data_IF_835066769634
#
_entry.id   IF_835066769634
#
_cell.length_a   1.000
_cell.length_b   1.000
_cell.length_c   1.000
_cell.angle_alpha   90.00
_cell.angle_beta   90.00
_cell.angle_gamma   90.00
#
_symmetry.space_group_name_H-M   'P 1'
#
loop_
_entity.id
_entity.type
_entity.pdbx_description
1 polymer ?
#
# COMPACT_ATOMS: atom_id res chain seq x y z
N UNK A 1 -3.85 0.91 0.92
CA UNK A 1 -3.08 1.73 1.74
C UNK A 1 -4.00 2.70 2.08
N UNK A 2 -5.32 2.91 2.43
CA UNK A 2 -6.27 3.75 3.01
C UNK A 2 -6.14 3.93 4.45
N UNK A 3 -6.37 4.98 5.21
CA UNK A 3 -6.75 4.80 6.61
C UNK A 3 -8.17 4.93 6.71
N UNK A 4 -8.53 5.09 6.16
CA UNK A 4 -10.44 5.47 6.20
C UNK A 4 -10.74 4.42 6.02
N UNK A 5 -11.69 4.17 5.76
CA UNK A 5 -12.55 3.25 6.19
C UNK A 5 -13.15 3.04 4.60
N UNK A 6 -12.84 1.74 3.86
CA UNK A 6 -13.29 1.77 2.40
C UNK A 6 -14.33 0.51 2.51
N UNK A 7 -15.51 1.05 2.11
CA UNK A 7 -17.08 0.15 2.20
C UNK A 7 -17.41 -0.17 3.52
N UNK A 8 -17.45 0.44 4.49
CA UNK A 8 -17.06 0.18 5.95
C UNK A 8 -16.57 -0.40 6.67
N UNK A 9 -15.43 -1.24 6.28
CA UNK A 9 -14.08 -1.85 6.45
C UNK A 9 -13.23 -1.30 6.32
N UNK A 10 -12.16 -1.93 8.14
CA UNK A 10 -10.52 -1.61 8.14
C UNK A 10 -10.20 -2.82 8.79
N UNK A 11 -8.86 -2.72 8.13
CA UNK A 11 -8.42 -3.90 9.01
C UNK A 11 -9.28 -5.15 9.09
N UNK A 12 -10.16 -5.78 8.37
CA UNK A 12 -11.20 -6.74 8.40
C UNK A 12 -12.12 -6.63 9.28
N UNK A 13 -12.07 -4.94 9.63
CA UNK A 13 -13.40 -5.09 11.25
C UNK A 13 -14.07 -3.91 10.52
N UNK A 14 -15.86 -3.67 10.71
CA UNK A 14 -16.55 -3.43 10.42
C UNK A 14 -17.17 -2.46 10.99
N UNK A 15 -17.38 -0.86 10.61
CA UNK A 15 -17.72 0.36 11.42
C UNK A 15 -18.88 0.71 10.72
N UNK A 16 -19.77 1.60 11.68
CA UNK A 16 -21.14 2.39 11.07
C UNK A 16 -20.46 4.00 10.61
N UNK A 17 -19.75 4.07 12.05
CA UNK A 17 -18.99 5.90 11.23
C UNK A 17 -17.34 5.64 12.61
N UNK A 18 -16.77 6.55 11.47
CA UNK A 18 -14.87 5.84 11.87
C UNK A 18 -14.86 7.26 11.45
N UNK A 19 -13.88 8.25 12.39
CA UNK A 19 -13.55 9.59 12.59
C UNK A 19 -12.14 9.25 12.16
N UNK A 20 -11.57 9.62 10.97
CA UNK A 20 -10.54 9.10 10.15
C UNK A 20 -9.37 10.38 11.24
N UNK A 21 -8.40 9.46 11.78
CA UNK A 21 -7.22 9.94 12.38
C UNK A 21 -6.14 8.81 12.52
N UNK A 22 -5.08 9.77 12.23
CA UNK A 22 -3.59 8.54 12.43
C UNK A 22 -4.08 7.95 14.32
N UNK A 23 -4.63 8.34 15.06
CA UNK A 23 -4.73 7.64 16.30
C UNK A 23 -6.17 6.98 16.34
N UNK A 24 -6.75 6.98 15.75
CA UNK A 24 -8.16 6.01 15.04
C UNK A 24 -7.37 4.69 14.30
N UNK A 25 -6.87 5.23 13.53
CA UNK A 25 -6.30 4.28 12.63
C UNK A 25 -5.22 3.16 13.19
N UNK A 26 -4.45 3.54 14.19
CA UNK A 26 -3.61 2.80 14.80
C UNK A 26 -3.92 1.97 15.74
N UNK A 27 -5.38 2.38 16.36
CA UNK A 27 -6.09 1.57 17.50
C UNK A 27 -6.56 0.48 17.12
N UNK A 28 -7.09 0.60 15.78
CA UNK A 28 -7.59 -0.73 14.81
C UNK A 28 -6.84 -1.73 14.11
N UNK A 29 -5.55 -1.12 13.19
CA UNK A 29 -4.95 -1.97 12.71
C UNK A 29 -3.55 -1.98 13.24
N UNK A 30 -2.83 -1.37 14.41
CA UNK A 30 -1.77 -1.03 15.05
C UNK A 30 -0.67 -2.63 15.41
N UNK A 31 -2.45 -3.33 16.02
CA UNK A 31 -1.75 -4.49 17.11
C UNK A 31 -0.67 -5.52 15.90
N UNK A 32 -1.32 -5.59 14.66
CA UNK A 32 -0.85 -6.56 13.72
C UNK A 32 0.74 -5.83 13.76
N UNK A 33 0.96 -4.88 13.53
CA UNK A 33 2.29 -3.84 13.67
C UNK A 33 3.73 -3.93 14.78
N UNK A 34 2.64 -4.03 15.93
CA UNK A 34 3.09 -4.20 17.08
C UNK A 34 3.68 -5.50 17.33
N UNK A 35 2.98 -6.43 17.40
CA UNK A 35 3.51 -8.09 16.89
C UNK A 35 4.72 -7.95 16.14
N UNK A 36 5.26 -7.20 15.32
CA UNK A 36 6.47 -7.36 14.53
C UNK A 36 7.10 -6.40 14.94
N UNK A 37 7.42 -5.87 15.88
CA UNK A 37 8.36 -4.91 16.48
C UNK A 37 8.02 -3.50 15.72
N UNK A 38 7.06 -2.80 15.39
CA UNK A 38 6.96 -1.66 14.64
C UNK A 38 5.40 -1.20 15.81
N UNK A 39 6.48 -0.27 16.84
CA UNK A 39 5.55 0.82 17.44
C UNK A 39 5.10 1.64 16.78
N UNK A 40 3.99 2.19 17.35
CA UNK A 40 3.31 3.38 16.72
C UNK A 40 4.33 4.22 16.14
N UNK A 41 5.47 5.06 17.24
CA UNK A 41 6.29 6.01 16.34
C UNK A 41 7.04 5.65 15.31
N UNK A 42 7.48 4.36 15.37
CA UNK A 42 8.23 3.72 14.13
C UNK A 42 7.65 4.10 13.37
N UNK A 43 6.27 3.00 13.01
CA UNK A 43 5.34 3.86 12.03
C UNK A 43 5.25 5.03 11.32
N UNK A 44 5.06 6.28 12.39
CA UNK A 44 5.00 7.50 11.78
C UNK A 44 6.09 7.72 11.46
N UNK A 45 7.30 7.48 11.82
CA UNK A 45 8.89 8.01 11.17
C UNK A 45 8.99 7.47 9.24
N UNK A 46 8.25 6.40 8.89
CA UNK A 46 7.87 5.97 7.71
C UNK A 46 7.65 7.36 6.73
N UNK A 47 8.31 6.76 5.61
CA UNK A 47 7.76 7.45 4.49
C UNK A 47 6.37 7.38 4.07
N UNK A 48 5.28 8.25 3.02
CA UNK A 48 4.37 7.96 3.07
C UNK A 48 3.26 7.25 4.21
N UNK A 49 3.35 7.64 5.88
CA UNK A 49 3.19 6.94 6.59
C UNK A 49 1.52 7.28 6.81
N UNK A 50 1.20 8.24 6.08
CA UNK A 50 -0.49 8.51 5.54
C UNK A 50 -0.95 7.85 4.86
N UNK A 51 -0.43 7.03 4.10
CA UNK A 51 -0.63 6.05 3.09
C UNK A 51 -1.49 7.06 2.30
N UNK A 52 -2.20 6.13 1.25
CA UNK A 52 -2.89 6.79 -0.10
C UNK A 52 -4.58 6.98 0.40
N UNK A 53 -4.82 7.87 -1.45
CA UNK A 53 -6.35 7.69 -1.14
C UNK A 53 -6.69 7.63 -2.67
N UNK A 54 -8.04 7.21 -3.35
CA UNK A 54 -8.48 7.41 -3.97
C UNK A 54 -7.98 8.53 -4.57
N UNK A 55 -7.26 8.93 -5.91
CA UNK A 55 -7.05 9.80 -6.78
C UNK A 55 -5.94 10.17 -6.67
N UNK A 56 -4.67 9.62 -5.64
CA UNK A 56 -3.51 10.24 -5.47
C UNK A 56 -3.06 9.52 -6.81
N UNK A 57 -2.01 10.63 -7.46
CA UNK A 57 -0.90 10.02 -8.40
C UNK A 57 0.79 9.45 -7.26
N UNK A 58 1.00 8.33 -7.31
CA UNK A 58 2.17 8.00 -6.99
C UNK A 58 3.67 8.02 -7.83
N UNK A 59 4.58 9.11 -7.18
CA UNK A 59 5.97 8.76 -8.02
C UNK A 59 6.63 7.88 -7.36
N UNK A 60 7.50 7.02 -8.18
CA UNK A 60 8.12 5.97 -7.92
C UNK A 60 9.60 6.29 -8.96
N UNK A 61 10.57 5.57 -7.69
CA UNK A 61 12.07 5.57 -8.16
C UNK A 61 12.01 4.11 -8.31
N UNK A 62 13.42 3.82 -8.78
CA UNK A 62 13.78 2.44 -9.01
C UNK A 62 14.43 1.79 -7.87
N UNK A 63 13.95 0.74 -7.52
CA UNK A 63 14.06 0.20 -6.22
C UNK A 63 15.32 -0.93 -6.51
N UNK A 64 16.26 -0.92 -5.55
CA UNK A 64 17.14 -2.05 -5.56
C UNK A 64 17.24 -2.05 -4.36
N UNK A 65 17.88 -3.75 -3.92
CA UNK A 65 18.55 -4.35 -2.48
C UNK A 65 19.25 -3.42 -1.58
N UNK A 66 19.84 -2.62 -2.18
CA UNK A 66 20.56 -1.58 -0.91
C UNK A 66 19.79 -0.11 -0.77
N UNK A 67 18.73 0.14 -1.44
CA UNK A 67 18.06 1.27 -1.33
C UNK A 67 16.40 1.06 -0.24
N UNK A 68 16.08 -0.22 -0.60
CA UNK A 68 14.69 -0.45 0.12
C UNK A 68 15.17 -0.90 1.69
N UNK A 69 14.23 -0.09 2.34
CA UNK A 69 14.44 0.21 3.99
C UNK A 69 13.10 -0.10 4.36
N UNK A 70 13.02 -0.79 5.85
CA UNK A 70 11.62 -1.14 6.48
C UNK A 70 10.62 0.19 6.24
N UNK A 71 9.47 0.44 6.25
CA UNK A 71 8.38 1.10 6.31
C UNK A 71 8.47 1.86 4.70
N UNK A 72 9.32 1.51 3.76
CA UNK A 72 9.07 2.08 2.62
C UNK A 72 7.75 1.24 1.80
N UNK A 73 7.36 2.28 1.17
CA UNK A 73 5.89 1.34 0.28
C UNK A 73 6.69 1.00 -1.22
N UNK A 74 6.43 -0.11 -1.74
CA UNK A 74 6.99 -0.66 -2.71
C UNK A 74 5.71 -1.15 -3.77
N UNK A 75 6.05 -0.86 -5.10
CA UNK A 75 4.97 -0.83 -6.41
C UNK A 75 5.78 -2.49 -6.61
N UNK A 76 4.72 -3.19 -6.69
CA UNK A 76 5.33 -4.72 -7.14
C UNK A 76 3.70 -5.62 -7.80
N UNK A 77 5.01 -6.60 -8.57
CA UNK A 77 3.89 -7.93 -9.29
C UNK A 77 3.24 -8.87 -8.45
N UNK A 78 2.00 -8.58 -8.72
CA UNK A 78 1.40 -9.99 -7.63
C UNK A 78 0.80 -10.96 -8.67
N UNK A 79 -0.08 -11.53 -8.55
CA UNK A 79 -0.47 -12.69 -9.62
C UNK A 79 -1.70 -11.95 -10.61
N UNK A 80 -1.95 -10.79 -10.01
CA UNK A 80 -2.93 -10.00 -10.94
C UNK A 80 -2.45 -9.06 -11.71
N UNK A 81 -3.02 -8.68 -13.15
CA UNK A 81 -2.75 -7.71 -13.63
C UNK A 81 -2.07 -6.59 -13.65
N UNK A 82 -2.47 -6.10 -12.59
CA UNK A 82 -2.61 -4.71 -11.67
C UNK A 82 -1.32 -4.86 -10.52
N UNK A 83 -0.33 -3.92 -10.40
CA UNK A 83 0.35 -3.83 -9.43
C UNK A 83 -0.08 -3.58 -8.35
N UNK A 84 0.82 -3.98 -7.46
CA UNK A 84 -0.07 -4.41 -5.39
C UNK A 84 1.27 -3.12 -5.05
N UNK A 85 0.65 -2.02 -4.37
CA UNK A 85 1.13 -0.57 -3.56
C UNK A 85 1.20 -1.18 -2.43
N UNK A 86 2.21 -1.67 -1.62
CA UNK A 86 2.24 -2.16 -0.25
C UNK A 86 3.42 -1.64 0.63
N UNK A 87 3.42 -1.62 2.25
CA UNK A 87 4.26 -1.28 3.32
C UNK A 87 5.57 -2.32 3.45
N UNK A 88 6.55 -1.84 3.01
CA UNK A 88 7.64 -3.08 3.79
C UNK A 88 7.38 -3.36 5.11
N UNK A 89 7.51 -4.54 5.78
CA UNK A 89 7.19 -4.92 7.08
C UNK A 89 8.15 -5.45 7.77
N UNK A 90 8.63 -6.23 7.21
CA UNK A 90 10.17 -7.38 7.33
C UNK A 90 11.09 -7.07 6.13
N UNK A 91 12.26 -7.23 6.19
CA UNK A 91 13.37 -7.73 5.08
C UNK A 91 14.54 -8.92 5.71
N UNK A 92 14.56 -9.79 4.88
CA UNK A 92 15.71 -11.01 5.38
C UNK A 92 16.50 -10.89 3.78
N UNK A 93 17.27 -12.03 4.53
CA UNK A 93 18.62 -12.10 3.59
C UNK A 93 18.21 -13.78 3.55
N UNK A 94 18.27 -14.25 2.15
CA UNK A 94 18.27 -15.94 1.95
C UNK A 94 18.69 -16.43 0.95
N UNK A 95 19.85 -17.05 0.97
CA UNK A 95 20.58 -17.97 -0.41
C UNK A 95 21.36 -16.24 -0.86
N UNK A 96 22.00 -15.46 0.02
CA UNK A 96 22.77 -14.10 -1.41
C UNK A 96 21.48 -13.20 -1.60
N UNK A 97 20.27 -13.33 -1.50
CA UNK A 97 19.16 -12.31 -1.79
C UNK A 97 18.60 -12.01 -0.83
N UNK A 98 18.12 -10.61 -1.24
CA UNK A 98 17.03 -10.14 -0.33
C UNK A 98 15.83 -9.71 -0.25
N UNK A 99 14.84 -10.64 0.64
CA UNK A 99 13.59 -11.02 0.61
C UNK A 99 13.07 -9.70 1.51
N UNK A 100 11.39 -9.59 0.92
CA UNK A 100 10.85 -8.54 1.35
C UNK A 100 9.52 -9.04 1.76
N UNK A 101 8.87 -8.57 2.98
CA UNK A 101 7.62 -8.73 3.08
C UNK A 101 7.07 -7.38 3.30
N UNK A 102 5.73 -7.18 2.98
CA UNK A 102 4.98 -6.40 2.98
C UNK A 102 3.06 -6.18 3.19
N UNK A 103 2.87 -5.13 3.42
CA UNK A 103 1.33 -5.54 3.80
C UNK A 103 0.49 -4.46 3.59
N UNK A 104 -0.30 -4.37 2.95
CA UNK A 104 -1.66 -3.27 3.23
C UNK A 104 -1.55 -2.90 4.59
N UNK A 105 -1.66 -1.21 4.26
CA UNK A 105 -1.92 -0.40 5.70
C UNK A 105 -3.22 -0.72 5.80
N UNK A 106 -4.11 -0.48 5.02
CA UNK A 106 -5.55 -0.78 5.36
C UNK A 106 -6.12 -1.99 5.56
N UNK A 107 -5.36 -3.36 5.05
CA UNK A 107 -5.23 -4.84 5.09
C UNK A 107 -5.43 -5.83 6.58
N UNK A 108 -6.06 -6.50 6.87
CA UNK A 108 -5.52 -6.78 8.56
C UNK A 108 -4.43 -7.68 8.76
N UNK A 109 -3.60 -8.20 7.42
CA UNK A 109 -2.61 -8.89 7.03
C UNK A 109 -2.28 -8.96 5.85
N UNK A 110 -0.53 -8.87 5.88
CA UNK A 110 0.09 -9.25 4.56
C UNK A 110 -0.96 -10.56 3.44
N UNK A 111 -0.84 -10.35 2.48
CA UNK A 111 -1.63 -11.39 1.65
C UNK A 111 -1.26 -12.90 1.34
N UNK A 112 -1.78 -13.37 1.98
CA UNK A 112 -0.70 -15.20 1.94
C UNK A 112 -1.45 -15.86 0.39
N UNK A 113 -0.95 -16.70 0.11
CA UNK A 113 -1.13 -17.93 -0.69
C UNK A 113 -0.78 -17.03 -2.25
N UNK A 114 -1.32 -17.33 -2.98
CA UNK A 114 -1.05 -17.32 -4.45
C UNK A 114 -0.28 -15.89 -4.63
N UNK A 115 -0.84 -14.98 -4.05
CA UNK A 115 -1.04 -13.36 -3.98
C UNK A 115 0.61 -13.36 -3.17
N UNK A 116 1.25 -13.84 -2.61
CA UNK A 116 2.19 -13.66 -1.11
C UNK A 116 2.87 -12.73 -1.41
N UNK A 117 2.55 -11.71 -0.57
CA UNK A 117 3.44 -10.84 0.00
C UNK A 117 4.22 -10.94 1.00
N UNK A 118 4.66 -12.56 1.74
CA UNK A 118 5.15 -12.65 3.00
C UNK A 118 6.82 -12.78 2.03
N UNK A 119 6.78 -13.13 0.90
CA UNK A 119 8.03 -13.47 0.28
C UNK A 119 8.50 -12.38 -1.28
N UNK A 120 8.64 -11.45 -1.64
CA UNK A 120 8.62 -10.73 -2.81
C UNK A 120 10.69 -10.94 -2.55
N UNK A 121 11.24 -10.88 -4.00
CA UNK A 121 12.63 -10.89 -4.30
C UNK A 121 12.48 -9.31 -5.33
N UNK A 122 13.25 -8.30 -5.23
CA UNK A 122 13.45 -7.64 -6.44
C UNK A 122 12.95 -7.49 -7.45
N UNK A 123 12.84 -8.68 -8.46
CA UNK A 123 12.99 -8.96 -9.83
C UNK A 123 11.09 -8.66 -9.58
N UNK A 124 10.64 -9.26 -9.05
CA UNK A 124 8.77 -8.30 -8.73
C UNK A 124 8.90 -7.38 -8.66
N UNK A 125 9.64 -6.58 -8.49
CA UNK A 125 9.39 -5.01 -7.73
C UNK A 125 10.03 -3.87 -9.23
N UNK A 126 8.67 -3.40 -9.55
CA UNK A 126 8.86 -1.94 -10.11
C UNK A 126 9.29 -0.38 -9.50
N UNK A 127 9.19 -0.60 -8.54
CA UNK A 127 9.51 0.56 -7.49
C UNK A 127 9.39 0.96 -6.36
N UNK A 128 10.23 1.98 -5.75
CA UNK A 128 9.44 2.18 -4.47
C UNK A 128 8.61 3.69 -4.36
N UNK A 129 8.04 3.79 -3.71
CA UNK A 129 6.91 4.96 -3.55
C UNK A 129 7.80 6.28 -2.82
N UNK A 130 8.42 7.34 -3.58
CA UNK A 130 9.18 8.91 -3.05
C UNK A 130 8.12 9.68 -2.34
N UNK A 131 7.21 9.87 -3.07
CA UNK A 131 6.33 10.98 -3.44
C UNK A 131 4.73 10.82 -3.98
N UNK A 132 4.21 11.37 -3.22
CA UNK A 132 2.65 11.52 -4.01
C UNK A 132 1.88 13.00 -3.99
N UNK A 133 1.48 13.42 -5.37
CA UNK A 133 0.44 14.08 -5.63
C UNK A 133 -0.74 13.52 -5.26
N UNK A 134 -1.31 14.35 -4.53
CA UNK A 134 -3.02 14.37 -4.04
C UNK A 134 -3.89 14.67 -5.58
N UNK A 135 -4.68 13.86 -5.56
CA UNK A 135 -6.33 14.93 -6.37
C UNK A 135 -5.84 14.64 -7.91
N UNK A 136 -4.68 14.21 -8.24
CA UNK A 136 -4.24 14.27 -9.79
C UNK A 136 -4.83 13.30 -10.08
N UNK A 137 -4.96 12.08 -9.82
CA UNK A 137 -5.51 11.25 -10.73
C UNK A 137 -7.37 11.13 -10.88
N UNK A 138 -8.02 12.38 -9.82
CA UNK A 138 -9.31 12.71 -10.30
C UNK A 138 -9.72 13.31 -11.50
N UNK A 139 -8.46 13.93 -12.22
CA UNK A 139 -8.51 14.48 -13.67
C UNK A 139 -8.28 13.24 -14.73
N UNK A 140 -7.95 12.18 -14.78
CA UNK A 140 -8.21 11.02 -15.22
C UNK A 140 -9.23 10.50 -15.21
N UNK A 141 -10.09 9.93 -13.94
CA UNK A 141 -10.72 9.08 -13.52
C UNK A 141 -11.99 10.09 -14.04
N UNK A 142 -12.34 11.43 -14.22
CA UNK A 142 -13.34 11.84 -14.30
C UNK A 142 -13.64 12.44 -16.41
N UNK A 143 -12.53 12.56 -16.83
CA UNK A 143 -12.36 12.36 -18.27
C UNK A 143 -12.72 10.82 -18.86
N UNK A 144 -12.25 9.61 -17.78
CA UNK A 144 -12.69 8.24 -18.56
C UNK A 144 -14.32 8.42 -17.98
N UNK A 145 -14.77 8.73 -16.94
CA UNK A 145 -15.99 9.06 -16.75
C UNK A 145 -17.28 9.56 -17.44
N UNK A 146 -16.58 10.51 -18.07
CA UNK A 146 -17.08 11.85 -19.49
C UNK A 146 -17.41 10.84 -20.58
N UNK A 147 -16.62 10.21 -20.66
CA UNK A 147 -16.36 9.02 -21.86
C UNK A 147 -17.44 8.26 -21.92
N UNK A 148 -17.56 7.68 -20.87
CA UNK A 148 -18.26 6.31 -20.22
C UNK A 148 -20.10 7.24 -20.89
N UNK A 149 -19.89 8.17 -20.12
CA UNK A 149 -21.48 9.13 -20.42
C UNK A 149 -21.79 8.88 -22.33
N UNK A 150 -20.70 9.12 -22.95
CA UNK A 150 -21.02 9.21 -24.38
C UNK A 150 -20.87 7.44 -25.18
N UNK A 151 -20.76 6.91 -24.43
CA UNK A 151 -20.83 5.22 -24.81
C UNK A 151 -19.28 4.80 -25.13
N UNK A 152 -18.57 5.57 -24.75
CA UNK A 152 -16.55 4.99 -25.11
C UNK A 152 -16.41 4.49 -23.98
N UNK A 153 -16.28 3.62 -23.75
CA UNK A 153 -15.73 2.65 -22.55
C UNK A 153 -14.10 1.73 -23.05
N UNK A 154 -13.28 2.96 -22.23
CA UNK A 154 -11.80 2.54 -22.46
C UNK A 154 -11.72 1.61 -21.11
N UNK A 155 -11.29 0.35 -22.00
CA UNK A 155 -10.92 -0.75 -20.61
C UNK A 155 -9.57 -0.47 -20.04
N UNK A 156 -9.37 -1.10 -18.35
CA UNK A 156 -8.31 -0.86 -18.18
C UNK A 156 -7.01 -2.02 -18.03
#
# INVERSE_FOLDING_TARGET
MEHGLHNNVLCSQQFNEFKESFSNYWSICGYWYEQRNITKTKFQSFPLSDGFRKGDVIIIWRANENNIKLGDTLVFQGNRAQPIIHRVVKIWEQDGQKHYQTKGDHNSASINGQNSEEDITINRIYGKAIAKVPYLGWVKILFVEILALFGIIIER
#
